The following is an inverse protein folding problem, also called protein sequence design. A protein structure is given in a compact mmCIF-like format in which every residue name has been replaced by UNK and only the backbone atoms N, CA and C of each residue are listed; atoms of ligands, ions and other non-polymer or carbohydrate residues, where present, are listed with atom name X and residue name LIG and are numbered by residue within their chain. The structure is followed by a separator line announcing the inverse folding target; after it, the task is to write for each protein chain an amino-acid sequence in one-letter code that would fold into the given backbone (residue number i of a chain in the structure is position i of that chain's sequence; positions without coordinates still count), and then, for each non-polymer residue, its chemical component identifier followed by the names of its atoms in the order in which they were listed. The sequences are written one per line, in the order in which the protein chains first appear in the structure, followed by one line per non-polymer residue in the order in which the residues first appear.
data_IF_754683327586
#
_entry.id   IF_754683327586
#
_cell.length_a   1.000
_cell.length_b   1.000
_cell.length_c   1.000
_cell.angle_alpha   90.00
_cell.angle_beta   90.00
_cell.angle_gamma   90.00
#
_symmetry.space_group_name_H-M   'P 1'
#
loop_
_entity.id
_entity.type
_entity.pdbx_description
1 polymer ?
#
# COMPACT_ATOMS: atom_id res chain seq x y z
N UNK A 1 8.77 -1.66 29.22
CA UNK A 1 7.47 -0.41 28.36
C UNK A 1 7.10 -0.81 27.88
N UNK A 2 6.86 -1.11 26.42
CA UNK A 2 6.08 -1.40 25.16
C UNK A 2 5.57 -3.06 25.25
N UNK A 3 6.60 -3.99 25.53
CA UNK A 3 6.29 -5.05 25.95
C UNK A 3 4.81 -5.64 26.93
N UNK A 4 5.41 -4.91 28.40
CA UNK A 4 4.40 -4.94 29.07
C UNK A 4 2.63 -4.14 28.89
N UNK A 5 2.78 -3.20 27.85
CA UNK A 5 1.64 -2.96 27.47
C UNK A 5 0.79 -3.15 26.31
N UNK A 6 1.64 -4.03 25.62
CA UNK A 6 1.08 -5.15 24.57
C UNK A 6 0.64 -5.79 25.25
N UNK A 7 1.55 -6.49 26.69
CA UNK A 7 0.51 -7.95 27.22
C UNK A 7 -0.06 -7.68 28.23
N UNK A 8 -0.55 -6.57 28.87
CA UNK A 8 -1.74 -6.15 29.28
C UNK A 8 -3.18 -5.30 28.09
N UNK A 9 -2.76 -5.12 26.77
CA UNK A 9 -3.67 -5.36 26.15
C UNK A 9 -4.46 -6.87 25.59
N UNK A 10 -3.05 -7.75 25.48
CA UNK A 10 -3.97 -8.98 24.79
C UNK A 10 -4.79 -9.58 26.50
N UNK A 11 -4.33 -9.15 27.69
CA UNK A 11 -4.88 -9.67 28.95
C UNK A 11 -6.63 -9.12 28.85
N UNK A 12 -6.46 -7.66 28.58
CA UNK A 12 -7.65 -7.37 28.63
C UNK A 12 -8.44 -6.96 27.87
N UNK A 13 -8.02 -6.99 26.68
CA UNK A 13 -8.72 -6.58 25.15
C UNK A 13 -9.85 -7.83 24.44
N UNK A 14 -11.07 -7.91 24.98
CA UNK A 14 -11.88 -9.28 24.77
C UNK A 14 -13.01 -8.86 23.40
N UNK A 15 -13.26 -9.24 22.45
CA UNK A 15 -14.47 -9.27 21.28
C UNK A 15 -15.16 -10.31 21.57
N UNK A 16 -16.39 -10.00 21.06
CA UNK A 16 -17.71 -11.33 21.20
C UNK A 16 -17.50 -11.83 19.30
N UNK A 17 -17.48 -13.12 19.77
CA UNK A 17 -17.22 -13.41 18.65
C UNK A 17 -19.00 -13.90 17.46
N UNK A 18 -18.65 -13.62 16.63
CA UNK A 18 -20.07 -13.33 15.52
C UNK A 18 -21.02 -14.58 15.41
N UNK A 19 -19.63 -15.99 15.45
CA UNK A 19 -20.42 -17.34 15.19
C UNK A 19 -20.78 -17.69 16.15
N UNK A 20 -20.02 -17.70 17.58
CA UNK A 20 -20.92 -18.57 19.02
C UNK A 20 -21.10 -17.83 19.57
N UNK A 21 -21.54 -16.46 19.88
CA UNK A 21 -21.66 -15.34 20.44
C UNK A 21 -21.18 -15.31 22.29
N UNK A 22 -20.24 -16.05 21.86
CA UNK A 22 -18.90 -15.93 23.06
C UNK A 22 -17.90 -14.70 23.39
N UNK A 23 -17.52 -14.32 24.45
CA UNK A 23 -16.50 -13.20 24.15
C UNK A 23 -15.28 -14.04 24.47
N UNK A 24 -14.32 -13.49 23.25
CA UNK A 24 -12.86 -14.41 22.84
C UNK A 24 -11.75 -13.44 23.27
N UNK A 25 -10.85 -13.57 23.74
CA UNK A 25 -9.85 -12.24 23.40
C UNK A 25 -9.24 -11.87 22.28
N UNK A 26 -9.47 -10.62 22.07
CA UNK A 26 -9.01 -9.86 20.96
C UNK A 26 -7.38 -10.21 20.26
N UNK A 27 -6.77 -10.42 21.04
CA UNK A 27 -5.03 -10.50 20.49
C UNK A 27 -4.23 -12.00 21.02
N UNK A 28 -3.72 -12.58 20.23
CA UNK A 28 -3.17 -13.64 20.72
C UNK A 28 -1.42 -13.54 20.04
N UNK A 29 -0.55 -14.11 21.35
CA UNK A 29 0.91 -14.55 20.34
C UNK A 29 1.25 -15.90 19.70
N UNK A 30 1.07 -15.60 18.72
CA UNK A 30 1.96 -16.70 17.56
C UNK A 30 3.49 -16.37 17.74
N UNK A 31 3.45 -17.63 17.82
CA UNK A 31 5.44 -17.94 16.79
C UNK A 31 4.94 -18.68 15.78
N UNK A 32 5.88 -18.09 14.97
CA UNK A 32 6.15 -18.57 13.72
C UNK A 32 7.68 -18.35 13.00
N UNK A 33 8.24 -19.92 12.80
CA UNK A 33 9.45 -20.40 12.26
C UNK A 33 9.96 -19.81 10.65
N UNK A 34 10.70 -18.96 10.70
CA UNK A 34 10.85 -18.32 9.37
C UNK A 34 12.51 -18.48 9.43
N UNK A 35 12.96 -19.93 9.29
CA UNK A 35 14.83 -20.19 9.16
C UNK A 35 15.21 -18.81 8.84
N UNK A 36 16.47 -18.63 9.76
CA UNK A 36 16.83 -19.48 10.92
C UNK A 36 16.34 -19.02 12.06
N UNK A 37 15.05 -18.08 12.42
CA UNK A 37 14.90 -17.62 13.26
C UNK A 37 13.58 -17.87 13.71
N UNK A 38 13.26 -17.83 14.98
CA UNK A 38 11.52 -18.30 15.67
C UNK A 38 11.43 -16.55 15.87
N UNK A 39 10.11 -15.85 15.23
CA UNK A 39 9.40 -14.66 15.23
C UNK A 39 8.44 -14.99 15.56
N UNK A 40 7.84 -13.98 16.60
CA UNK A 40 6.50 -14.07 17.73
C UNK A 40 5.51 -12.72 17.00
N UNK A 41 4.44 -12.97 16.31
CA UNK A 41 3.54 -12.08 16.08
C UNK A 41 2.12 -12.35 17.04
N UNK A 42 1.92 -10.92 16.83
CA UNK A 42 0.14 -10.51 17.84
C UNK A 42 -0.14 -11.04 16.49
N UNK A 43 -1.43 -11.54 16.69
CA UNK A 43 -2.59 -12.01 15.64
C UNK A 43 -3.98 -11.55 16.47
N UNK A 44 -4.55 -10.84 15.99
CA UNK A 44 -5.97 -10.44 16.24
C UNK A 44 -7.12 -11.45 15.63
N UNK A 45 -8.14 -11.61 16.07
CA UNK A 45 -9.41 -12.16 16.06
C UNK A 45 -9.93 -11.72 14.85
N UNK A 46 -10.16 -12.80 14.33
CA UNK A 46 -11.10 -12.15 13.23
C UNK A 46 -11.84 -11.17 12.78
N UNK A 47 -12.59 -11.18 13.74
CA UNK A 47 -13.69 -9.97 14.13
C UNK A 47 -13.01 -8.84 14.49
N UNK A 48 -12.05 -8.65 14.93
CA UNK A 48 -10.86 -7.69 14.90
C UNK A 48 -10.69 -6.69 13.55
N UNK A 49 -10.60 -7.95 12.47
CA UNK A 49 -10.23 -6.94 10.89
C UNK A 49 -11.28 -6.51 10.61
N UNK A 50 -12.38 -7.00 10.69
CA UNK A 50 -13.68 -6.99 10.09
C UNK A 50 -13.87 -5.26 10.93
N UNK A 51 -13.77 -5.67 12.01
CA UNK A 51 -13.59 -3.62 12.88
C UNK A 51 -12.73 -2.78 12.44
N UNK A 52 -11.59 -2.98 12.10
CA UNK A 52 -10.77 -2.26 11.18
C UNK A 52 -11.25 -1.99 10.28
N UNK A 53 -11.76 -2.89 9.28
CA UNK A 53 -12.03 -2.60 7.96
C UNK A 53 -13.27 -1.55 8.15
N UNK A 54 -14.45 -1.78 8.79
CA UNK A 54 -15.48 -0.87 9.29
C UNK A 54 -14.88 0.47 9.49
N UNK A 55 -13.82 0.51 10.27
CA UNK A 55 -13.25 1.77 11.33
C UNK A 55 -12.16 2.45 10.60
N UNK A 56 -11.69 1.92 9.42
CA UNK A 56 -10.63 2.78 8.33
C UNK A 56 -10.89 4.22 8.34
N UNK A 57 -12.00 4.42 7.69
CA UNK A 57 -12.36 5.55 6.81
C UNK A 57 -12.64 6.84 8.15
N UNK A 58 -12.90 6.71 9.26
CA UNK A 58 -12.70 7.41 10.57
C UNK A 58 -11.72 7.93 11.11
N UNK A 59 -10.70 6.62 11.26
CA UNK A 59 -9.73 6.35 11.69
C UNK A 59 -8.34 6.91 11.04
N UNK A 60 -8.70 6.63 9.70
CA UNK A 60 -7.64 7.38 8.36
C UNK A 60 -7.29 8.63 8.84
N UNK A 61 -8.08 9.60 9.14
CA UNK A 61 -7.98 11.05 9.32
C UNK A 61 -7.53 11.04 10.83
N UNK A 62 -7.40 10.49 11.73
CA UNK A 62 -6.86 10.68 13.14
C UNK A 62 -5.60 10.39 13.40
N UNK A 63 -4.64 9.36 12.49
CA UNK A 63 -3.95 8.94 13.11
C UNK A 63 -2.50 9.09 11.56
N UNK A 64 -2.06 9.72 10.84
CA UNK A 64 -1.06 10.29 10.28
C UNK A 64 0.02 10.71 11.17
N UNK A 65 0.61 10.67 11.87
CA UNK A 65 1.94 11.03 12.86
C UNK A 65 2.62 12.65 11.56
N UNK A 66 2.46 12.19 10.85
CA UNK A 66 3.30 12.88 9.12
C UNK A 66 2.20 13.08 8.01
N UNK A 67 1.46 13.86 8.32
CA UNK A 67 0.91 14.52 7.47
C UNK A 67 1.30 15.52 7.22
N UNK A 68 1.33 15.92 5.57
CA UNK A 68 1.75 17.46 5.02
C UNK A 68 1.26 18.66 5.46
N UNK A 69 1.87 19.66 5.85
CA UNK A 69 1.57 20.69 6.73
C UNK A 69 0.79 21.78 5.97
N UNK A 70 -0.21 21.91 6.67
CA UNK A 70 -1.10 23.05 6.10
C UNK A 70 -0.53 25.11 5.98
N UNK A 71 0.80 24.78 6.68
CA UNK A 71 1.37 26.31 7.00
C UNK A 71 3.31 25.97 6.62
N UNK A 72 3.50 26.86 6.09
CA UNK A 72 5.08 26.76 6.17
C UNK A 72 6.13 26.03 7.00
N UNK A 73 6.42 25.02 6.69
CA UNK A 73 7.47 24.47 7.33
C UNK A 73 8.32 25.26 8.26
N UNK A 74 9.15 24.73 9.20
CA UNK A 74 10.14 25.25 9.80
C UNK A 74 11.38 25.08 9.13
N UNK A 75 12.43 26.44 8.68
CA UNK A 75 13.35 26.13 7.93
C UNK A 75 14.48 25.52 8.53
N UNK A 76 15.31 24.39 8.36
CA UNK A 76 16.24 23.30 8.34
C UNK A 76 17.60 24.26 8.66
N UNK A 77 18.36 24.26 10.58
CA UNK A 77 19.15 25.31 10.45
C UNK A 77 19.66 23.99 11.01
N UNK A 78 19.68 23.10 11.61
CA UNK A 78 20.43 21.89 12.01
C UNK A 78 19.86 20.37 11.99
N UNK A 79 20.89 19.06 12.21
CA UNK A 79 20.15 18.24 12.32
C UNK A 79 18.96 17.44 12.98
N UNK A 80 18.78 18.71 13.69
CA UNK A 80 17.37 18.12 14.75
C UNK A 80 16.50 19.05 14.67
N UNK A 81 16.90 19.70 13.53
CA UNK A 81 16.26 21.61 13.85
C UNK A 81 15.65 21.95 12.47
N UNK A 82 14.44 21.32 12.07
CA UNK A 82 13.26 21.92 11.34
C UNK A 82 12.55 20.71 10.38
N UNK A 83 11.92 21.44 9.69
CA UNK A 83 10.74 20.36 9.34
C UNK A 83 9.16 20.81 10.04
N UNK A 84 8.87 19.69 10.56
CA UNK A 84 7.36 20.33 11.71
C UNK A 84 7.68 21.22 12.46
N UNK A 85 6.52 21.72 12.88
CA UNK A 85 6.53 22.83 14.38
C UNK A 85 7.05 22.02 15.49
N UNK A 86 6.37 21.13 15.38
CA UNK A 86 6.14 20.24 16.55
C UNK A 86 6.83 19.14 16.93
N UNK A 87 7.27 18.35 15.89
CA UNK A 87 7.88 17.20 16.05
C UNK A 87 9.27 17.49 15.46
N UNK A 88 10.37 16.08 16.45
CA UNK A 88 11.37 16.31 16.30
C UNK A 88 11.77 15.71 15.01
N UNK A 89 12.36 15.64 13.97
CA UNK A 89 12.90 15.43 13.00
C UNK A 89 14.47 15.12 12.95
N UNK A 90 14.76 14.08 12.79
CA UNK A 90 16.14 14.05 11.95
C UNK A 90 16.26 14.23 10.57
N UNK A 91 17.02 15.10 10.14
CA UNK A 91 17.56 15.61 8.16
C UNK A 91 17.71 13.93 7.87
N UNK A 92 18.47 13.28 8.43
CA UNK A 92 18.87 11.85 7.90
C UNK A 92 18.26 11.07 8.29
N UNK A 93 17.92 9.60 7.83
CA UNK A 93 17.39 8.87 7.76
C UNK A 93 18.04 7.16 8.10
N UNK A 94 18.71 7.15 9.09
CA UNK A 94 19.82 6.56 9.23
C UNK A 94 19.60 5.17 9.77
N UNK A 95 18.57 4.42 10.17
CA UNK A 95 17.88 3.14 10.17
C UNK A 95 18.90 2.52 11.34
N UNK A 96 19.04 3.48 12.21
CA UNK A 96 19.53 3.05 13.47
C UNK A 96 21.46 2.79 13.22
N UNK A 97 22.01 2.85 12.01
CA UNK A 97 23.66 3.58 12.43
C UNK A 97 24.20 4.14 12.65
N UNK A 98 24.82 4.10 13.68
CA UNK A 98 25.53 5.03 15.14
C UNK A 98 26.77 5.54 13.57
N UNK A 99 27.40 5.09 13.31
CA UNK A 99 28.30 5.71 12.54
C UNK A 99 27.87 6.48 11.64
N UNK A 100 26.67 6.56 11.39
CA UNK A 100 26.33 8.01 10.43
C UNK A 100 25.51 9.44 11.32
N UNK A 101 25.18 8.64 12.33
CA UNK A 101 24.61 9.59 13.15
C UNK A 101 26.07 10.57 13.61
N UNK A 102 26.56 9.77 13.67
CA UNK A 102 28.48 10.35 14.11
C UNK A 102 28.84 11.60 13.17
N UNK A 103 28.96 10.88 11.61
CA UNK A 103 29.25 11.50 10.64
C UNK A 103 28.44 13.04 10.27
N UNK A 104 26.91 12.94 10.51
CA UNK A 104 25.55 13.79 10.76
C UNK A 104 26.15 15.30 11.43
N UNK A 105 26.79 14.73 12.42
CA UNK A 105 26.60 15.70 13.81
C UNK A 105 28.55 16.30 13.54
N UNK A 106 29.30 15.72 12.46
CA UNK A 106 30.50 16.39 12.03
C UNK A 106 30.44 16.90 10.78
N UNK A 107 29.70 17.03 9.75
CA UNK A 107 29.59 17.08 9.04
C UNK A 107 28.98 18.58 8.61
N UNK A 108 29.58 19.52 8.13
CA UNK A 108 28.78 20.91 7.14
C UNK A 108 28.17 20.92 6.37
N UNK A 109 26.98 21.41 6.62
CA UNK A 109 25.65 20.89 6.15
C UNK A 109 24.86 22.34 5.30
N UNK A 110 25.33 23.53 5.27
CA UNK A 110 24.63 24.53 5.29
C UNK A 110 24.06 24.67 3.55
N UNK A 111 24.80 23.82 3.02
CA UNK A 111 24.49 24.15 1.63
C UNK A 111 22.87 22.90 1.28
N UNK A 112 23.04 21.77 1.71
CA UNK A 112 22.18 21.19 2.24
C UNK A 112 20.77 21.01 2.41
N UNK A 113 21.33 22.14 3.75
CA UNK A 113 19.95 22.93 4.66
C UNK A 113 19.13 24.11 3.40
N UNK A 114 20.00 24.75 3.03
CA UNK A 114 19.25 25.48 2.00
C UNK A 114 18.55 25.11 0.74
N UNK A 115 19.16 24.04 0.26
CA UNK A 115 18.47 23.17 -0.56
C UNK A 115 16.79 22.54 -0.58
N UNK A 116 17.13 22.16 1.28
CA UNK A 116 15.58 21.45 1.87
C UNK A 116 15.03 22.39 1.53
N UNK A 117 15.42 23.60 2.17
CA UNK A 117 14.34 24.64 2.39
C UNK A 117 13.66 25.10 1.46
N UNK A 118 14.06 25.43 0.11
CA UNK A 118 13.79 25.67 -1.46
C UNK A 118 12.79 24.72 -1.72
N UNK A 119 13.11 23.19 -1.64
CA UNK A 119 12.19 22.60 -1.79
C UNK A 119 10.79 22.15 -0.56
N UNK A 120 11.30 22.07 0.35
CA UNK A 120 10.09 22.27 1.57
C UNK A 120 9.09 23.25 1.37
N UNK A 121 9.67 24.73 0.93
CA UNK A 121 8.73 25.79 0.96
C UNK A 121 7.69 25.72 -0.21
N UNK A 122 8.02 25.15 -1.56
CA UNK A 122 7.30 24.68 -2.46
C UNK A 122 6.18 24.34 -1.93
N UNK A 123 4.68 25.28 -2.37
CA UNK A 123 3.32 24.43 -2.13
C UNK A 123 2.82 23.71 -3.13
N UNK A 124 2.21 22.48 -2.32
CA UNK A 124 1.48 21.93 -3.10
C UNK A 124 -0.53 21.75 -3.13
N UNK A 125 -1.00 22.12 -4.48
CA UNK A 125 -2.41 21.85 -4.16
C UNK A 125 -2.50 20.45 -5.09
N UNK A 126 -3.75 20.04 -4.44
CA UNK A 126 -3.83 18.61 -5.20
C UNK A 126 -4.80 19.18 -6.46
N UNK A 127 -4.71 18.70 -7.69
CA UNK A 127 -6.08 18.90 -8.76
C UNK A 127 -6.79 18.14 -8.75
N UNK A 128 -8.03 18.84 -8.53
CA UNK A 128 -9.26 18.20 -8.39
C UNK A 128 -9.74 17.53 -9.51
N UNK A 129 -9.16 17.80 -11.04
CA UNK A 129 -10.30 17.37 -12.07
C UNK A 129 -9.54 16.29 -12.14
N UNK A 130 -8.17 15.47 -12.23
CA UNK A 130 -7.83 14.10 -11.91
C UNK A 130 -8.07 13.62 -10.45
N UNK A 131 -8.28 14.06 -9.44
CA UNK A 131 -8.73 13.29 -8.04
C UNK A 131 -10.29 12.89 -8.47
N UNK A 132 -10.96 13.85 -9.26
CA UNK A 132 -12.32 13.46 -9.50
C UNK A 132 -12.10 12.14 -10.55
N UNK A 133 -11.15 12.13 -11.49
CA UNK A 133 -11.82 10.96 -12.56
C UNK A 133 -10.90 9.91 -11.26
N UNK A 134 -9.76 9.44 -10.98
CA UNK A 134 -9.30 8.57 -9.87
C UNK A 134 -10.42 7.94 -9.07
N UNK A 135 -11.32 8.50 -8.06
CA UNK A 135 -12.47 8.69 -7.55
C UNK A 135 -13.80 8.05 -8.62
N UNK A 136 -13.84 8.26 -9.51
CA UNK A 136 -14.86 7.57 -10.90
C UNK A 136 -14.44 6.06 -10.45
N UNK A 137 -13.48 6.06 -11.38
CA UNK A 137 -12.34 4.87 -11.76
C UNK A 137 -13.15 4.01 -10.36
N UNK A 138 -12.29 4.32 -9.32
CA UNK A 138 -11.85 3.42 -8.34
C UNK A 138 -13.51 3.15 -7.73
N UNK A 139 -14.40 3.84 -7.55
CA UNK A 139 -15.67 3.39 -7.24
C UNK A 139 -16.28 2.09 -8.71
N UNK A 140 -16.13 2.66 -10.13
CA UNK A 140 -16.15 1.70 -10.72
C UNK A 140 -15.68 0.43 -10.68
N UNK A 141 -14.91 0.36 -9.67
CA UNK A 141 -14.60 -1.45 -9.31
C UNK A 141 -12.83 -1.42 -9.51
N UNK A 142 -12.05 -0.51 -9.59
CA UNK A 142 -10.76 -0.09 -10.38
C UNK A 142 -10.06 -0.95 -11.11
N UNK A 143 -8.89 -1.49 -11.50
CA UNK A 143 -8.07 -2.30 -12.08
C UNK A 143 -7.61 -1.52 -13.74
N UNK A 144 -7.68 0.03 -13.26
CA UNK A 144 -7.47 0.83 -14.83
C UNK A 144 -6.49 1.98 -14.31
N UNK A 145 -5.42 1.95 -15.86
CA UNK A 145 -4.46 2.78 -14.85
C UNK A 145 -3.37 2.63 -13.61
N UNK A 146 -3.14 1.11 -13.45
CA UNK A 146 -2.48 1.22 -12.59
C UNK A 146 -3.11 1.19 -11.27
N UNK A 147 -4.12 1.57 -11.32
CA UNK A 147 -4.93 1.73 -9.81
C UNK A 147 -5.50 -0.18 -9.18
N UNK A 148 -5.17 -0.29 -8.00
CA UNK A 148 -5.48 -1.72 -8.03
C UNK A 148 -7.39 -1.64 -7.99
N UNK A 149 -7.44 -3.36 -8.43
CA UNK A 149 -8.83 -3.70 -8.04
C UNK A 149 -9.31 -3.18 -6.39
N UNK A 150 -10.86 -2.41 -6.68
CA UNK A 150 -11.74 -2.83 -5.21
C UNK A 150 -11.82 -3.65 -4.71
N UNK A 151 -12.18 -4.83 -5.55
CA UNK A 151 -12.02 -6.28 -4.67
C UNK A 151 -10.98 -7.05 -4.77
N UNK A 152 -11.36 -7.65 -3.63
CA UNK A 152 -9.82 -8.68 -3.40
C UNK A 152 -10.07 -9.63 -4.34
N UNK A 153 -8.73 -9.98 -5.44
CA UNK A 153 -8.65 -10.69 -6.07
C UNK A 153 -8.79 -11.93 -5.68
N UNK A 154 -9.86 -13.12 -6.35
CA UNK A 154 -9.83 -14.21 -5.84
C UNK A 154 -8.60 -14.83 -6.12
N UNK A 155 -8.11 -15.67 -4.91
CA UNK A 155 -6.98 -16.49 -5.25
C UNK A 155 -7.26 -17.97 -5.69
N UNK A 156 -6.38 -18.08 -6.73
CA UNK A 156 -6.37 -19.34 -7.74
C UNK A 156 -6.75 -20.57 -6.86
N UNK A 157 -7.61 -21.03 -6.55
CA UNK A 157 -8.06 -22.40 -5.83
C UNK A 157 -6.97 -23.66 -6.57
N UNK A 158 -6.15 -24.09 -5.63
CA UNK A 158 -5.16 -25.11 -6.11
C UNK A 158 -5.85 -26.00 -7.43
N UNK A 159 -6.53 -26.45 -8.48
CA UNK A 159 -6.09 -27.82 -8.94
C UNK A 159 -5.93 -28.36 -8.56
N UNK A 160 -6.28 -29.99 -7.87
CA UNK A 160 -5.86 -30.62 -7.37
C UNK A 160 -5.45 -31.54 -8.15
N UNK A 161 -3.96 -32.30 -8.26
CA UNK A 161 -3.86 -33.17 -9.60
C UNK A 161 -4.46 -33.81 -9.93
N UNK A 162 -4.70 -34.26 -11.37
CA UNK A 162 -5.50 -35.48 -11.64
C UNK A 162 -5.21 -36.96 -10.98
N UNK A 163 -6.67 -36.90 -10.17
CA UNK A 163 -6.06 -38.75 -9.03
C UNK A 163 -6.30 -37.96 -7.84
N UNK A 164 -6.55 -37.34 -7.28
CA UNK A 164 -6.97 -37.01 -5.79
C UNK A 164 -8.48 -36.66 -5.39
N UNK A 165 -8.42 -37.90 -4.37
CA UNK A 165 -9.71 -37.40 -3.44
C UNK A 165 -10.15 -36.48 -2.83
N UNK A 166 -11.11 -35.82 -2.95
CA UNK A 166 -11.69 -35.07 -1.84
C UNK A 166 -11.15 -35.46 -0.26
N UNK A 167 -10.49 -36.46 0.08
CA UNK A 167 -9.94 -36.66 1.65
C UNK A 167 -9.34 -36.40 1.34
N UNK A 168 -8.43 -36.42 1.11
CA UNK A 168 -7.10 -35.99 1.62
C UNK A 168 -6.82 -34.35 1.44
N UNK A 169 -7.35 -33.51 2.57
CA UNK A 169 -7.77 -32.10 2.50
C UNK A 169 -6.57 -31.33 2.66
N UNK A 170 -5.52 -32.36 3.62
CA UNK A 170 -4.07 -31.73 4.02
C UNK A 170 -2.97 -31.46 2.85
N UNK A 171 -2.83 -32.98 1.68
CA UNK A 171 -2.21 -32.28 0.63
C UNK A 171 -2.60 -31.32 -0.04
N UNK A 172 -4.27 -31.01 -0.35
CA UNK A 172 -4.81 -29.97 -0.80
C UNK A 172 -4.41 -28.77 -0.29
N UNK A 173 -4.42 -28.49 1.37
CA UNK A 173 -3.44 -27.52 1.90
C UNK A 173 -1.93 -26.93 1.78
N UNK A 174 -1.30 -28.15 1.73
CA UNK A 174 -0.21 -27.47 1.40
C UNK A 174 0.28 -28.07 0.23
N UNK A 175 -0.66 -27.61 -0.65
CA UNK A 175 -0.48 -27.37 -2.23
C UNK A 175 -0.66 -25.70 -2.65
N UNK A 176 -1.88 -25.82 -1.70
CA UNK A 176 -2.42 -24.28 -1.67
C UNK A 176 -1.21 -23.30 -1.02
N UNK A 177 -0.78 -23.50 -0.30
CA UNK A 177 0.51 -22.62 0.53
C UNK A 177 1.55 -23.16 -0.03
N UNK A 178 1.96 -23.65 -1.28
CA UNK A 178 3.28 -23.65 -1.91
C UNK A 178 2.95 -22.68 -3.12
N UNK A 179 1.68 -23.18 -3.34
CA UNK A 179 0.97 -21.87 -4.34
C UNK A 179 1.13 -20.32 -4.14
N UNK A 180 0.81 -20.46 -3.28
CA UNK A 180 0.46 -18.65 -2.42
C UNK A 180 2.09 -18.72 -2.11
N UNK A 181 3.14 -19.28 -1.99
CA UNK A 181 4.16 -19.01 -1.41
C UNK A 181 5.22 -18.50 -3.15
N UNK A 182 4.72 -19.45 -3.99
CA UNK A 182 5.30 -18.93 -5.65
C UNK A 182 4.46 -17.93 -5.74
N UNK A 183 2.84 -17.93 -5.58
CA UNK A 183 2.37 -16.45 -6.45
C UNK A 183 2.83 -15.35 -5.41
N UNK A 184 3.21 -15.52 -4.27
CA UNK A 184 4.20 -14.32 -3.25
C UNK A 184 5.57 -14.08 -4.09
N UNK A 185 6.44 -14.66 -4.34
CA UNK A 185 7.52 -14.38 -4.93
C UNK A 185 7.07 -13.84 -6.24
N UNK A 186 5.82 -14.38 -7.00
CA UNK A 186 5.49 -13.90 -8.30
C UNK A 186 4.80 -12.07 -8.34
N UNK A 187 4.27 -11.71 -7.12
CA UNK A 187 4.10 -10.51 -7.28
C UNK A 187 4.90 -9.79 -6.49
N UNK A 188 5.80 -10.80 -5.42
CA UNK A 188 6.63 -10.11 -4.61
C UNK A 188 7.72 -9.24 -5.72
N UNK A 189 8.20 -10.45 -7.08
CA UNK A 189 9.20 -9.27 -8.05
C UNK A 189 8.50 -9.23 -8.92
N UNK A 190 7.27 -9.15 -8.99
CA UNK A 190 6.72 -8.02 -10.14
C UNK A 190 5.92 -6.38 -9.64
N UNK A 191 6.46 -6.31 -8.21
CA UNK A 191 6.25 -4.82 -7.35
C UNK A 191 7.66 -3.87 -8.12
N UNK A 192 8.31 -4.16 -8.36
CA UNK A 192 9.30 -3.39 -9.25
C UNK A 192 9.61 -3.31 -11.07
N UNK A 193 8.73 -3.94 -11.29
CA UNK A 193 8.61 -4.39 -13.02
C UNK A 193 7.78 -4.76 -13.72
N UNK A 194 6.14 -3.86 -13.63
CA UNK A 194 5.02 -4.21 -14.35
C UNK A 194 5.25 -2.92 -15.38
N UNK A 195 5.52 -2.88 -16.61
CA UNK A 195 5.57 -2.68 -17.94
C UNK A 195 4.87 -2.93 -18.62
N UNK A 196 4.29 -2.85 -19.74
CA UNK A 196 2.99 -2.34 -20.00
C UNK A 196 2.48 -3.78 -20.97
N UNK A 197 2.76 -4.80 -20.84
CA UNK A 197 2.50 -5.67 -21.99
C UNK A 197 1.11 -6.84 -21.72
N UNK A 198 0.53 -6.30 -20.87
CA UNK A 198 -0.47 -7.57 -19.95
C UNK A 198 -1.83 -6.99 -20.83
N UNK A 199 -2.06 -6.59 -21.99
CA UNK A 199 -3.20 -6.44 -22.60
C UNK A 199 -3.78 -7.62 -22.75
N UNK A 200 -5.09 -8.01 -22.37
CA UNK A 200 -6.08 -9.06 -22.69
C UNK A 200 -6.11 -8.71 -24.44
N UNK A 201 -6.54 -10.24 -24.97
CA UNK A 201 -6.72 -10.02 -25.92
C UNK A 201 -8.10 -9.19 -26.83
N UNK A 202 -9.03 -8.91 -25.96
CA UNK A 202 -9.85 -8.06 -25.85
C UNK A 202 -9.62 -6.69 -25.69
N UNK A 203 -9.06 -6.62 -25.16
CA UNK A 203 -8.26 -4.70 -24.99
C UNK A 203 -7.09 -5.02 -25.99
N UNK A 204 -6.32 -5.54 -26.50
CA UNK A 204 -5.58 -5.56 -28.08
C UNK A 204 -6.32 -5.17 -29.45
N UNK A 205 -7.00 -5.60 -29.17
CA UNK A 205 -8.32 -5.80 -30.49
C UNK A 205 -9.11 -4.73 -30.31
N UNK A 206 -9.68 -3.63 -28.89
CA UNK A 206 -10.29 -1.90 -28.88
C UNK A 206 -8.77 -1.42 -28.92
N UNK A 207 -7.56 -1.57 -28.56
CA UNK A 207 -6.53 -0.45 -29.10
C UNK A 207 -5.97 -0.40 -30.39
N UNK A 208 -6.03 -1.73 -31.01
CA UNK A 208 -5.98 -1.59 -32.47
C UNK A 208 -6.90 -0.80 -33.01
N UNK A 209 -8.55 -1.14 -32.87
CA UNK A 209 -9.49 -0.67 -33.33
C UNK A 209 -9.02 1.25 -33.52
N UNK A 210 -8.48 1.86 -31.99
CA UNK A 210 -8.55 3.22 -31.39
C UNK A 210 -7.53 3.34 -32.57
N UNK A 211 -6.31 2.94 -32.61
CA UNK A 211 -5.23 3.30 -33.48
C UNK A 211 -5.55 3.27 -35.12
N UNK A 212 -6.22 2.36 -35.40
CA UNK A 212 -6.76 2.75 -36.66
C UNK A 212 -7.87 3.72 -37.25
N UNK A 213 -8.70 4.13 -35.94
CA UNK A 213 -9.65 5.21 -36.08
C UNK A 213 -9.31 6.36 -36.02
N UNK A 214 -7.58 6.46 -35.22
CA UNK A 214 -7.06 7.99 -35.02
C UNK A 214 -5.85 7.77 -36.24
N UNK A 215 -5.60 6.60 -37.49
CA UNK A 215 -4.89 7.16 -38.52
C UNK A 215 -6.21 7.62 -39.51
N UNK A 216 -7.28 6.88 -39.28
CA UNK A 216 -8.23 7.20 -40.14
C UNK A 216 -8.36 9.13 -40.23
N UNK A 217 -8.49 9.58 -38.80
CA UNK A 217 -8.67 11.14 -38.35
C UNK A 217 -7.79 11.72 -39.15
N UNK A 218 -6.48 11.28 -38.80
CA UNK A 218 -5.04 12.01 -39.46
C UNK A 218 -5.03 12.19 -40.80
N UNK A 219 -5.53 11.14 -41.43
CA UNK A 219 -5.78 10.93 -42.93
C UNK A 219 -6.90 12.15 -43.58
N UNK A 220 -7.84 12.33 -42.82
CA UNK A 220 -9.11 12.84 -42.94
C UNK A 220 -8.44 14.40 -43.70
N UNK A 221 -8.93 14.78 -44.64
CA UNK A 221 -8.74 16.09 -45.22
C UNK A 221 -9.29 17.15 -44.98
N UNK A 222 -8.76 18.27 -45.03
CA UNK A 222 -8.79 19.71 -43.25
C UNK A 222 -10.56 20.16 -43.38
N UNK A 223 -11.56 19.73 -44.69
CA UNK A 223 -12.91 20.02 -44.64
C UNK A 223 -13.97 19.21 -43.58
N UNK A 224 -13.14 18.40 -42.81
CA UNK A 224 -14.07 17.43 -41.54
C UNK A 224 -13.84 17.51 -40.67
N UNK A 225 -13.81 18.74 -40.26
CA UNK A 225 -13.69 19.28 -38.53
C UNK A 225 -14.72 20.05 -38.85
N UNK A 226 -15.84 19.28 -37.91
CA UNK A 226 -17.30 19.53 -37.99
C UNK A 226 -17.20 20.59 -37.18
N UNK A 227 -17.70 22.17 -37.24
CA UNK A 227 -18.11 23.17 -36.67
C UNK A 227 -18.96 22.91 -36.01
N UNK A 228 -19.50 23.35 -34.65
CA UNK A 228 -20.53 23.62 -33.98
C UNK A 228 -21.39 22.59 -33.17
N UNK A 229 -21.15 22.32 -31.43
CA UNK A 229 -22.18 22.93 -30.71
C UNK A 229 -21.90 22.41 -29.51
#
# INVERSE_FOLDING_TARGET
MGSVLIQLLMETATVKCQKTGEVIPAFYHEYVYTTPKRVGFLKGAEEIYELIDRGHSLRECMHPRFMPMLVKPRDWTGPHSGGYLHLNNLIMRTRGSKAQLDALHKAEMQQVYDGLNAVSATEWVINKDIHDIVLRVWKDGGGLAELPQRTDMELPIPVPPKGYSPEDSEILKDLCLEFLQNKKKEYGGKRLREHPDRMTPEELRRHEKRQELREVLRKAPPNCRLDEA
#
